data_IF_162508185435
#
_entry.id   IF_162508185435
#
_cell.length_a   1.000
_cell.length_b   1.000
_cell.length_c   1.000
_cell.angle_alpha   90.00
_cell.angle_beta   90.00
_cell.angle_gamma   90.00
#
_symmetry.space_group_name_H-M   'P 1'
#
loop_
_entity.id
_entity.type
_entity.pdbx_description
1 polymer ?
#
# COMPACT_ATOMS: atom_id res chain seq x y z
N UNK A 1 18.42 15.76 1.20
CA UNK A 1 17.59 16.72 0.61
C UNK A 1 18.04 17.10 -0.46
N UNK A 2 16.74 17.40 -1.59
CA UNK A 2 17.48 17.98 -2.77
C UNK A 2 16.28 19.06 -3.45
N UNK A 3 16.16 19.31 -4.63
CA UNK A 3 14.80 20.12 -5.07
C UNK A 3 14.00 19.58 -6.66
N UNK A 4 13.34 19.42 -7.07
CA UNK A 4 13.02 19.23 -8.01
C UNK A 4 12.40 20.70 -9.02
N UNK A 5 13.20 20.99 -10.05
CA UNK A 5 12.42 22.24 -10.53
C UNK A 5 11.96 21.95 -12.25
N UNK A 6 11.48 23.13 -12.31
CA UNK A 6 10.77 23.10 -13.90
C UNK A 6 9.71 21.55 -13.98
N UNK A 7 8.53 21.72 -13.11
CA UNK A 7 7.47 20.63 -13.25
C UNK A 7 6.57 21.78 -12.95
N UNK A 8 4.78 20.76 -13.51
CA UNK A 8 4.05 21.09 -13.50
C UNK A 8 3.15 20.14 -12.19
N UNK A 9 2.64 20.89 -11.08
CA UNK A 9 2.29 20.09 -10.22
C UNK A 9 0.78 19.38 -9.96
N UNK A 10 -0.15 18.88 -9.82
CA UNK A 10 -1.31 18.03 -10.18
C UNK A 10 -0.86 17.87 -9.04
N UNK A 11 -2.10 18.42 -7.61
CA UNK A 11 -1.64 18.21 -6.33
C UNK A 11 -2.66 17.28 -5.59
N UNK A 12 -3.56 16.90 -6.28
CA UNK A 12 -4.74 15.68 -5.98
C UNK A 12 -5.55 16.56 -4.43
N UNK A 13 -5.42 17.14 -3.85
CA UNK A 13 -6.04 17.47 -3.09
C UNK A 13 -6.75 18.35 -3.37
N UNK A 14 -6.90 19.46 -4.88
CA UNK A 14 -8.19 19.86 -4.88
C UNK A 14 -7.80 20.35 -6.50
N UNK A 15 -8.81 20.98 -7.05
CA UNK A 15 -9.06 20.97 -8.48
C UNK A 15 -7.95 22.35 -9.05
N UNK A 16 -6.72 22.30 -9.38
CA UNK A 16 -5.66 22.92 -9.66
C UNK A 16 -4.32 22.58 -10.12
N UNK A 17 -3.66 23.12 -10.83
CA UNK A 17 -2.39 23.14 -11.46
C UNK A 17 -1.55 23.90 -11.06
N UNK A 18 -0.35 23.69 -10.32
CA UNK A 18 0.79 24.66 -10.40
C UNK A 18 1.91 24.50 -11.36
N UNK A 19 1.89 25.77 -11.92
CA UNK A 19 2.82 25.24 -13.25
C UNK A 19 4.18 26.21 -12.86
N UNK A 20 4.75 25.41 -13.66
CA UNK A 20 6.53 25.89 -13.49
C UNK A 20 7.24 26.22 -11.89
N UNK A 21 6.92 25.02 -11.61
CA UNK A 21 6.75 24.99 -9.69
C UNK A 21 7.96 24.41 -9.57
N UNK A 22 8.54 24.24 -8.17
CA UNK A 22 9.84 23.67 -7.84
C UNK A 22 9.13 22.67 -6.49
N UNK A 23 9.54 21.82 -6.13
CA UNK A 23 9.14 21.18 -4.73
C UNK A 23 10.75 20.62 -4.08
N UNK A 24 10.76 21.05 -2.69
CA UNK A 24 11.95 20.60 -1.99
C UNK A 24 11.62 19.44 -1.20
N UNK A 25 12.95 18.60 -1.04
CA UNK A 25 12.44 17.17 -0.33
C UNK A 25 13.51 17.42 0.63
N UNK A 26 13.26 16.98 1.81
CA UNK A 26 14.18 16.41 3.00
C UNK A 26 13.59 15.73 3.67
N UNK A 27 14.77 14.70 3.84
CA UNK A 27 14.39 13.17 4.72
C UNK A 27 13.14 12.52 3.95
N UNK A 28 13.21 12.69 2.58
CA UNK A 28 11.70 11.66 2.22
C UNK A 28 10.47 12.89 2.39
N UNK A 29 10.95 13.77 3.10
CA UNK A 29 9.42 14.58 3.06
C UNK A 29 9.16 15.79 2.21
N UNK A 30 8.21 16.24 1.28
CA UNK A 30 7.78 17.36 0.95
C UNK A 30 8.11 18.43 1.80
N UNK A 31 8.68 19.75 1.48
CA UNK A 31 8.98 20.52 2.70
C UNK A 31 8.24 21.93 2.13
N UNK A 32 7.83 21.70 0.69
CA UNK A 32 7.54 23.23 0.53
C UNK A 32 7.87 22.94 -1.24
N UNK A 33 6.11 23.82 -1.50
CA UNK A 33 6.08 23.81 -2.89
C UNK A 33 6.11 25.34 -3.31
N UNK A 34 6.36 25.71 -4.10
CA UNK A 34 6.85 26.91 -4.67
C UNK A 34 7.00 27.67 -6.09
N UNK A 35 7.14 28.82 -6.55
CA UNK A 35 8.07 29.03 -7.48
C UNK A 35 9.38 29.52 -7.30
N UNK A 36 10.14 28.96 -8.34
CA UNK A 36 11.68 28.79 -8.39
C UNK A 36 12.42 30.02 -8.08
N UNK A 37 12.63 30.48 -7.05
CA UNK A 37 13.73 31.62 -6.39
C UNK A 37 14.99 32.23 -6.65
N UNK A 38 15.58 31.19 -7.60
CA UNK A 38 17.09 31.12 -7.75
C UNK A 38 17.99 30.33 -7.74
N UNK A 39 19.33 30.29 -7.55
CA UNK A 39 20.23 29.46 -6.84
C UNK A 39 20.21 28.73 -5.15
N UNK A 40 19.95 27.45 -5.95
CA UNK A 40 20.46 26.86 -5.14
C UNK A 40 21.76 25.66 -4.64
N UNK A 41 22.17 25.55 -2.79
CA UNK A 41 22.95 24.61 -3.06
C UNK A 41 22.89 22.93 -3.10
N UNK A 42 21.68 22.87 -2.77
CA UNK A 42 20.87 21.28 -2.99
C UNK A 42 21.07 20.71 -4.53
N UNK A 43 21.07 19.47 -4.62
CA UNK A 43 20.99 18.79 -5.80
C UNK A 43 19.73 19.19 -6.29
N UNK A 44 19.40 18.84 -7.70
CA UNK A 44 18.52 19.68 -8.36
C UNK A 44 18.30 18.66 -9.16
N UNK A 45 16.45 17.92 -9.29
CA UNK A 45 16.11 17.15 -10.58
C UNK A 45 15.56 18.40 -11.49
N UNK A 46 16.00 17.97 -12.57
CA UNK A 46 15.01 18.82 -13.81
C UNK A 46 13.93 17.89 -14.39
N UNK A 47 12.81 18.73 -13.92
CA UNK A 47 11.69 17.85 -14.38
C UNK A 47 11.35 18.37 -16.18
N UNK A 48 11.80 19.13 -16.85
CA UNK A 48 12.23 19.21 -18.02
C UNK A 48 10.65 19.81 -18.68
N UNK A 49 9.70 20.32 -18.08
CA UNK A 49 7.94 20.86 -17.60
C UNK A 49 7.35 19.74 -17.99
N UNK A 50 7.67 18.54 -17.07
CA UNK A 50 6.78 17.27 -17.28
C UNK A 50 5.54 17.90 -15.74
N UNK A 51 4.67 16.97 -15.65
CA UNK A 51 3.47 17.04 -14.56
C UNK A 51 4.15 16.00 -13.78
N UNK A 52 4.08 16.67 -12.12
CA UNK A 52 4.61 15.57 -11.03
C UNK A 52 3.14 15.37 -10.39
N UNK A 53 2.95 14.72 -9.81
CA UNK A 53 1.37 14.23 -8.99
C UNK A 53 1.84 12.79 -8.25
N UNK A 54 1.47 12.75 -6.90
CA UNK A 54 1.24 11.89 -5.88
C UNK A 54 1.83 10.13 -6.80
N UNK A 55 2.25 9.31 -6.17
CA UNK A 55 2.38 8.12 -7.08
C UNK A 55 1.14 7.14 -6.73
N UNK A 56 0.96 6.57 -7.53
CA UNK A 56 -0.79 5.59 -7.63
C UNK A 56 -0.92 4.83 -6.72
N UNK A 57 -2.10 4.32 -6.08
CA UNK A 57 -2.27 3.57 -5.38
C UNK A 57 -2.81 2.50 -6.10
N UNK A 58 -2.88 0.69 -6.04
CA UNK A 58 -3.48 0.08 -6.08
C UNK A 58 -4.11 -0.69 -5.08
N UNK A 59 -5.26 -0.56 -5.02
CA UNK A 59 -6.31 -1.06 -4.12
C UNK A 59 -6.56 -2.52 -4.06
N UNK A 60 -6.14 -3.06 -4.96
CA UNK A 60 -6.85 -4.94 -4.97
C UNK A 60 -5.55 -5.24 -6.01
N UNK A 61 -4.30 -5.97 -5.54
CA UNK A 61 -3.32 -6.74 -5.47
C UNK A 61 -3.39 -8.15 -5.60
N UNK A 62 -2.24 -8.92 -6.07
CA UNK A 62 -2.22 -10.40 -5.35
C UNK A 62 -0.47 -10.21 -5.75
N UNK A 63 -0.13 -9.97 -5.02
CA UNK A 63 1.71 -10.23 -4.64
C UNK A 63 2.47 -11.59 -4.98
N UNK A 64 2.86 -12.66 -5.66
CA UNK A 64 3.48 -13.74 -5.48
C UNK A 64 4.80 -13.64 -5.77
N UNK A 65 5.43 -12.89 -6.21
CA UNK A 65 6.73 -12.42 -6.12
C UNK A 65 7.59 -11.69 -5.91
N UNK A 66 8.38 -11.38 -4.92
CA UNK A 66 9.43 -9.65 -4.39
C UNK A 66 9.77 -9.06 -6.02
N UNK A 67 9.90 -9.94 -6.75
CA UNK A 67 9.92 -9.10 -8.21
C UNK A 67 9.20 -8.34 -8.58
N UNK A 68 7.71 -8.50 -8.38
CA UNK A 68 6.87 -7.98 -9.03
C UNK A 68 6.86 -6.20 -8.15
N UNK A 69 7.25 -6.35 -7.09
CA UNK A 69 7.51 -4.60 -6.64
C UNK A 69 8.22 -4.00 -7.60
N UNK A 70 9.15 -4.23 -8.35
CA UNK A 70 9.58 -3.21 -8.95
C UNK A 70 8.50 -3.01 -10.32
N UNK A 71 7.96 -3.62 -10.53
CA UNK A 71 7.29 -3.21 -11.87
C UNK A 71 6.38 -2.79 -10.99
N UNK A 72 5.61 -2.34 -9.99
CA UNK A 72 4.68 -1.49 -9.67
C UNK A 72 5.23 -0.02 -9.41
N UNK A 73 6.65 0.08 -8.84
CA UNK A 73 7.26 0.99 -9.13
C UNK A 73 7.40 2.16 -10.25
N UNK A 74 7.89 0.86 -11.25
CA UNK A 74 8.33 1.01 -12.40
C UNK A 74 7.03 1.69 -13.42
N UNK A 75 5.30 1.61 -13.08
CA UNK A 75 4.44 1.79 -13.66
C UNK A 75 3.71 2.90 -12.69
N UNK A 76 4.36 3.74 -11.59
CA UNK A 76 4.34 4.83 -10.84
C UNK A 76 3.91 4.71 -9.80
N UNK A 77 3.24 3.28 -9.50
CA UNK A 77 2.68 2.87 -8.42
C UNK A 77 3.53 2.43 -7.21
N UNK A 78 3.19 3.57 -6.07
CA UNK A 78 4.22 4.10 -5.14
C UNK A 78 3.37 2.89 -3.82
N UNK A 79 2.01 2.77 -3.68
CA UNK A 79 1.12 2.07 -2.65
C UNK A 79 0.60 1.25 -3.29
N UNK A 80 0.82 -0.06 -2.63
CA UNK A 80 0.11 -1.52 -3.01
C UNK A 80 -1.15 -2.12 -1.80
N UNK A 81 -2.21 -2.75 -1.91
CA UNK A 81 -3.14 -3.23 -0.83
C UNK A 81 -2.98 -4.86 -1.51
N UNK A 82 -2.30 -5.59 -0.89
CA UNK A 82 -2.74 -6.94 -1.30
C UNK A 82 -3.63 -7.87 -0.69
N UNK A 83 -4.78 -8.15 -1.62
CA UNK A 83 -6.06 -8.55 -1.04
C UNK A 83 -5.89 -10.32 -0.99
N UNK A 84 -4.66 -11.05 -1.14
CA UNK A 84 -4.49 -12.04 -0.90
C UNK A 84 -3.30 -12.49 0.15
N UNK A 85 -3.19 -12.73 1.07
CA UNK A 85 -2.64 -12.73 2.02
C UNK A 85 -1.55 -14.25 2.51
N UNK A 86 -0.50 -14.28 2.37
CA UNK A 86 0.38 -15.51 1.95
C UNK A 86 1.53 -15.10 3.43
N UNK A 87 2.25 -16.33 3.60
CA UNK A 87 2.81 -16.61 4.96
C UNK A 87 3.62 -15.33 4.72
N UNK A 88 4.63 -15.34 3.39
CA UNK A 88 5.54 -14.42 2.90
C UNK A 88 5.39 -12.65 3.54
N UNK A 89 4.22 -12.45 3.29
CA UNK A 89 3.85 -11.02 2.97
C UNK A 89 3.76 -10.17 4.04
N UNK A 90 3.97 -10.37 5.57
CA UNK A 90 4.50 -9.79 6.77
C UNK A 90 6.19 -9.67 6.70
N UNK A 91 6.87 -10.74 6.43
CA UNK A 91 8.29 -10.50 6.27
C UNK A 91 8.80 -9.67 5.05
N UNK A 92 8.40 -9.09 3.75
CA UNK A 92 7.98 -8.85 2.32
C UNK A 92 8.16 -7.19 3.09
N UNK A 93 6.92 -6.79 3.73
CA UNK A 93 6.56 -5.85 4.16
C UNK A 93 7.46 -5.36 5.23
N UNK A 94 8.14 -5.97 6.09
CA UNK A 94 9.27 -5.79 7.03
C UNK A 94 10.36 -5.45 5.98
N UNK A 95 10.75 -6.29 5.11
CA UNK A 95 12.01 -6.11 4.47
C UNK A 95 12.06 -4.20 3.45
N UNK A 96 10.98 -4.07 3.00
CA UNK A 96 10.63 -2.74 2.63
C UNK A 96 10.66 -1.93 3.22
N UNK A 97 9.95 -1.99 4.59
CA UNK A 97 10.13 -0.53 5.55
C UNK A 97 11.42 -0.67 5.92
N UNK A 98 12.32 -1.94 5.76
CA UNK A 98 13.95 -1.83 6.75
C UNK A 98 14.24 -1.17 5.63
N UNK A 99 14.23 -1.16 4.25
CA UNK A 99 15.43 -0.59 2.47
C UNK A 99 15.68 -1.96 2.68
N UNK A 100 16.10 -3.35 2.94
CA UNK A 100 16.36 -4.63 2.42
C UNK A 100 15.96 -4.53 0.68
N UNK A 101 14.76 -4.45 0.71
CA UNK A 101 14.27 -5.08 -1.06
C UNK A 101 13.73 -3.24 -1.07
N UNK A 102 13.52 -3.07 -2.40
CA UNK A 102 13.24 -1.77 -3.10
C UNK A 102 11.38 -2.52 -3.28
N UNK A 103 10.60 -1.39 -2.74
CA UNK A 103 8.96 -1.74 -3.24
C UNK A 103 7.70 -0.55 -2.84
N UNK A 104 6.77 -0.67 -3.13
CA UNK A 104 5.85 0.37 -2.92
C UNK A 104 5.47 0.29 -1.34
N UNK A 105 4.70 0.67 -1.10
CA UNK A 105 4.27 0.94 0.75
C UNK A 105 3.35 -0.36 0.56
N UNK A 106 3.47 -1.20 1.32
CA UNK A 106 2.81 -2.57 1.44
C UNK A 106 1.92 -2.76 2.29
N UNK A 107 0.40 -3.20 2.09
CA UNK A 107 -0.51 -3.32 3.05
C UNK A 107 -0.84 -4.84 2.20
N UNK A 108 -1.20 -5.67 3.52
CA UNK A 108 -1.48 -7.02 2.79
C UNK A 108 -2.95 -7.15 4.10
N UNK A 109 -3.93 -7.67 3.84
CA UNK A 109 -4.55 -8.49 3.98
C UNK A 109 -3.85 -9.81 4.98
N UNK A 110 -4.83 -10.46 5.82
CA UNK A 110 -4.20 -12.00 5.94
C UNK A 110 -5.15 -13.09 4.75
N UNK A 111 -4.93 -14.49 4.40
CA UNK A 111 -5.37 -15.52 4.08
C UNK A 111 -6.96 -14.68 3.83
N UNK A 112 -7.73 -15.43 2.56
CA UNK A 112 -9.05 -15.62 2.62
C UNK A 112 -9.88 -15.70 3.99
N UNK A 113 -11.02 -15.65 4.58
CA UNK A 113 -11.91 -16.02 5.54
C UNK A 113 -12.66 -16.85 4.43
N UNK A 114 -13.19 -17.67 4.57
CA UNK A 114 -14.25 -18.48 3.79
C UNK A 114 -15.14 -18.91 4.70
N UNK A 115 -16.51 -19.01 4.64
CA UNK A 115 -17.16 -19.98 5.02
C UNK A 115 -17.39 -21.46 4.89
N UNK A 116 -17.97 -22.45 5.27
CA UNK A 116 -17.17 -24.23 5.11
C UNK A 116 -18.01 -24.82 4.17
N UNK A 117 -18.66 -24.12 3.68
CA UNK A 117 -19.26 -24.50 2.03
C UNK A 117 -18.19 -24.07 1.16
N UNK A 118 -17.50 -23.15 1.47
CA UNK A 118 -16.34 -22.81 -0.03
C UNK A 118 -15.53 -23.88 -0.04
N UNK A 119 -14.84 -24.44 -1.74
CA UNK A 119 -13.86 -25.07 -1.84
C UNK A 119 -12.96 -24.43 -2.62
N UNK A 120 -11.88 -24.11 -2.35
CA UNK A 120 -10.82 -23.33 -2.97
C UNK A 120 -9.22 -23.76 -2.13
N UNK A 121 -8.55 -22.93 -2.89
CA UNK A 121 -6.98 -23.18 -2.20
C UNK A 121 -6.73 -21.95 -1.36
N UNK A 122 -5.93 -22.15 -0.67
CA UNK A 122 -4.85 -21.05 0.27
C UNK A 122 -6.46 -20.15 0.76
N UNK A 123 -6.91 -20.68 1.42
CA UNK A 123 -8.15 -19.99 2.00
C UNK A 123 -8.10 -20.76 3.93
N UNK A 124 -8.86 -19.86 4.55
CA UNK A 124 -9.45 -20.07 5.97
C UNK A 124 -10.81 -20.69 6.12
N UNK A 125 -10.98 -21.73 6.14
CA UNK A 125 -12.27 -22.04 6.43
C UNK A 125 -12.86 -21.79 7.36
N UNK A 126 -13.90 -21.12 7.82
CA UNK A 126 -14.52 -20.82 8.94
C UNK A 126 -16.02 -21.54 9.69
N UNK A 127 -15.34 -22.52 10.26
CA UNK A 127 -17.00 -23.42 11.13
C UNK A 127 -17.79 -23.06 12.15
N UNK A 128 -17.37 -22.49 12.88
CA UNK A 128 -17.81 -21.75 14.34
C UNK A 128 -17.46 -20.48 14.62
N UNK A 129 -18.15 -19.35 15.12
CA UNK A 129 -17.95 -18.20 15.55
C UNK A 129 -16.73 -18.22 16.79
N UNK A 130 -16.14 -18.85 17.29
CA UNK A 130 -14.94 -18.61 18.08
C UNK A 130 -13.55 -19.41 17.50
N UNK A 131 -14.04 -19.78 15.68
CA UNK A 131 -13.16 -20.06 15.57
C UNK A 131 -12.84 -18.97 14.30
N UNK A 132 -13.62 -18.03 13.89
CA UNK A 132 -13.70 -16.75 13.26
C UNK A 132 -12.77 -16.08 14.13
N UNK A 133 -13.08 -15.74 15.93
CA UNK A 133 -12.52 -15.00 15.91
C UNK A 133 -10.77 -15.13 16.53
N UNK A 134 -10.23 -16.40 16.41
CA UNK A 134 -9.26 -17.14 16.65
C UNK A 134 -8.51 -16.52 15.37
N UNK A 135 -8.94 -16.91 14.25
CA UNK A 135 -8.51 -16.05 12.85
C UNK A 135 -8.17 -14.70 12.84
N UNK A 136 -9.06 -14.37 13.19
CA UNK A 136 -8.63 -12.83 12.99
C UNK A 136 -7.50 -11.99 14.40
N UNK A 137 -7.17 -13.10 15.73
CA UNK A 137 -6.13 -12.79 16.58
C UNK A 137 -5.29 -13.39 15.75
N UNK A 138 -5.07 -14.52 15.18
CA UNK A 138 -4.02 -14.85 14.30
C UNK A 138 -3.16 -13.93 13.09
N UNK A 139 -4.21 -13.25 11.94
CA UNK A 139 -4.03 -12.35 11.53
C UNK A 139 -3.41 -11.34 12.05
N UNK A 140 -4.00 -10.72 13.38
CA UNK A 140 -3.14 -9.36 13.47
C UNK A 140 -1.66 -9.77 14.16
N UNK A 141 -1.90 -11.05 14.95
CA UNK A 141 -0.74 -11.76 15.91
C UNK A 141 0.83 -11.42 14.25
N UNK A 142 0.29 -12.08 13.12
CA UNK A 142 0.67 -12.36 12.19
C UNK A 142 1.25 -10.95 11.54
N UNK A 143 0.86 -9.96 11.96
CA UNK A 143 1.25 -8.53 11.00
C UNK A 143 0.58 -8.27 9.84
N UNK A 144 -0.36 -8.93 9.81
CA UNK A 144 -1.27 -8.51 7.92
C UNK A 144 -1.83 -7.23 9.21
N UNK A 145 -2.75 -6.36 7.86
CA UNK A 145 -3.06 -5.02 8.34
C UNK A 145 -4.51 -4.70 8.15
N UNK A 146 -5.15 -5.78 7.59
CA UNK A 146 -6.55 -5.86 7.86
C UNK A 146 -6.87 -7.13 7.40
N UNK A 147 -8.14 -7.82 7.18
CA UNK A 147 -8.48 -9.05 7.46
C UNK A 147 -8.99 -8.87 5.98
N UNK A 148 -9.40 -10.09 5.00
CA UNK A 148 -9.96 -10.38 3.68
C UNK A 148 -11.40 -11.42 3.78
N UNK A 149 -12.47 -10.75 4.44
CA UNK A 149 -14.17 -11.91 4.15
C UNK A 149 -13.94 -12.54 2.63
N UNK A 150 -14.37 -13.51 2.54
CA UNK A 150 -14.78 -13.88 1.65
C UNK A 150 -16.04 -15.32 0.85
N UNK A 151 -15.70 -16.05 0.33
CA UNK A 151 -17.37 -16.52 0.10
C UNK A 151 -17.79 -17.11 0.70
N UNK A 152 -18.97 -17.95 1.21
CA UNK A 152 -19.61 -18.55 1.95
C UNK A 152 -19.55 -18.38 3.38
N UNK A 153 -19.31 -17.22 4.15
CA UNK A 153 -19.46 -16.98 5.21
C UNK A 153 -21.10 -16.73 4.96
N UNK A 154 -21.75 -17.18 6.90
CA UNK A 154 -22.55 -17.18 7.22
C UNK A 154 -22.84 -15.66 8.19
N UNK A 155 -24.60 -15.26 8.64
CA UNK A 155 -24.36 -13.90 8.77
C UNK A 155 -23.58 -13.52 10.13
N UNK A 156 -23.47 -14.89 11.58
CA UNK A 156 -23.12 -15.10 12.66
C UNK A 156 -21.84 -15.50 12.53
N UNK A 157 -21.05 -16.06 11.36
CA UNK A 157 -19.48 -15.88 11.26
C UNK A 157 -19.01 -14.70 10.51
N UNK A 158 -19.60 -14.03 10.01
CA UNK A 158 -19.05 -12.42 9.48
C UNK A 158 -19.86 -11.46 10.42
N UNK A 159 -20.40 -11.68 11.11
CA UNK A 159 -20.50 -10.53 12.64
C UNK A 159 -19.54 -10.81 13.79
N UNK A 160 -18.90 -12.06 14.03
CA UNK A 160 -17.48 -12.59 14.51
C UNK A 160 -16.31 -12.16 14.37
N UNK A 161 -16.63 -11.89 12.98
CA UNK A 161 -15.31 -11.13 12.36
C UNK A 161 -14.97 -10.15 12.78
N UNK A 162 -16.37 -9.37 12.45
CA UNK A 162 -16.85 -7.71 12.50
C UNK A 162 -15.99 -7.59 13.75
N UNK A 163 -16.85 -8.24 14.81
CA UNK A 163 -16.43 -7.88 16.28
C UNK A 163 -15.07 -7.94 16.74
N UNK A 164 -14.22 -9.05 16.18
CA UNK A 164 -13.05 -9.07 16.65
C UNK A 164 -12.17 -8.42 16.12
N UNK A 165 -12.46 -7.58 15.04
CA UNK A 165 -11.52 -6.42 14.47
C UNK A 165 -11.63 -5.46 14.37
N UNK A 166 -12.82 -5.13 15.21
CA UNK A 166 -13.04 -3.64 15.75
C UNK A 166 -12.03 -3.66 16.66
#
# INVERSE_FOLDING_TARGET
SYLIKNVHIIPMDKDTIFYNSIISIENGIIRQIGIDTGSTSLPVIDGAGKFLLPGLTDMHVHVWDRYELGLYLANGITSIRNMWGQPMHPKMKSDINSGKIIGPDFYSSGPKLTGPEFIGDDNTQLFTPEKAREAIVSCRKKGYDFVKTYNGLTPELYEAIIDQAT
#
